data_IF_731636018577
#
_entry.id   IF_731636018577
#
_cell.length_a   1.000
_cell.length_b   1.000
_cell.length_c   1.000
_cell.angle_alpha   90.00
_cell.angle_beta   90.00
_cell.angle_gamma   90.00
#
_symmetry.space_group_name_H-M   'P 1'
#
loop_
_entity.id
_entity.type
_entity.pdbx_description
1 polymer ?
#
# COMPACT_ATOMS: atom_id res chain seq x y z
N UNK A 1 -16.07 -11.65 -5.18
CA UNK A 1 -15.02 -12.27 -4.27
C UNK A 1 -14.86 -11.98 -2.83
N UNK A 2 -14.67 -13.75 -2.12
CA UNK A 2 -14.95 -13.31 -0.54
C UNK A 2 -14.02 -12.38 -0.06
N UNK A 3 -13.76 -11.30 0.15
CA UNK A 3 -12.89 -10.87 0.94
C UNK A 3 -12.53 -11.23 2.56
N UNK A 4 -11.28 -12.20 2.43
CA UNK A 4 -10.89 -12.51 3.49
C UNK A 4 -10.13 -11.33 4.60
N UNK A 5 -11.26 -11.03 5.13
CA UNK A 5 -11.26 -10.19 6.00
C UNK A 5 -9.62 -10.54 6.75
N UNK A 6 -8.67 -10.04 7.36
CA UNK A 6 -7.64 -9.95 8.02
C UNK A 6 -7.85 -10.36 9.39
N UNK A 7 -7.45 -11.58 9.27
CA UNK A 7 -8.18 -12.33 10.56
C UNK A 7 -7.13 -11.60 11.88
N UNK A 8 -8.05 -10.76 13.29
CA UNK A 8 -6.95 -10.61 13.98
C UNK A 8 -5.74 -11.14 14.36
N UNK A 9 -4.45 -10.66 14.45
CA UNK A 9 -3.61 -11.36 14.91
C UNK A 9 -4.12 -11.80 16.70
N UNK A 10 -3.64 -13.38 16.38
CA UNK A 10 -4.12 -14.00 17.90
C UNK A 10 -3.21 -13.54 18.47
N UNK A 11 -3.27 -12.38 19.76
CA UNK A 11 -2.29 -12.27 20.34
C UNK A 11 -1.59 -13.13 21.19
N UNK A 12 -2.43 -13.47 21.35
CA UNK A 12 -1.80 -14.74 22.68
C UNK A 12 -1.06 -16.03 22.66
N UNK A 13 -0.43 -16.16 20.83
CA UNK A 13 -0.32 -17.65 20.68
C UNK A 13 1.97 -17.07 21.41
N UNK A 14 2.06 -18.47 21.62
CA UNK A 14 3.53 -18.74 21.63
C UNK A 14 4.13 -18.78 20.76
N UNK A 15 4.92 -18.16 20.49
CA UNK A 15 6.36 -18.90 19.45
C UNK A 15 6.58 -20.28 18.71
N UNK A 16 6.63 -21.15 19.21
CA UNK A 16 6.35 -22.40 19.50
C UNK A 16 4.76 -22.86 18.75
N UNK A 17 3.29 -22.03 19.73
CA UNK A 17 2.14 -22.13 18.90
C UNK A 17 2.65 -22.14 17.61
N UNK A 18 2.65 -20.97 17.05
CA UNK A 18 2.50 -20.07 15.74
C UNK A 18 3.46 -20.85 14.95
N UNK A 19 5.01 -21.72 15.35
CA UNK A 19 5.74 -22.84 14.43
C UNK A 19 4.87 -23.58 14.26
N UNK A 20 4.21 -24.24 15.18
CA UNK A 20 3.24 -25.62 14.91
C UNK A 20 2.06 -25.38 14.12
N UNK A 21 1.01 -24.29 14.47
CA UNK A 21 0.75 -23.94 13.32
C UNK A 21 0.42 -23.49 11.69
N UNK A 22 2.30 -23.11 11.47
CA UNK A 22 2.58 -23.01 10.04
C UNK A 22 2.94 -24.76 9.63
N UNK A 23 3.24 -25.17 10.68
CA UNK A 23 3.93 -26.92 9.94
C UNK A 23 2.20 -27.28 9.88
N UNK A 24 1.40 -27.20 10.41
CA UNK A 24 0.11 -27.95 9.87
C UNK A 24 -0.63 -26.63 8.59
N UNK A 25 -0.01 -25.50 8.11
CA UNK A 25 -0.89 -24.83 6.80
C UNK A 25 0.49 -25.46 6.09
N UNK A 26 1.44 -25.95 6.23
CA UNK A 26 2.64 -26.45 5.16
C UNK A 26 2.36 -27.81 4.33
N UNK A 27 1.51 -28.78 5.65
CA UNK A 27 1.85 -29.74 5.38
C UNK A 27 1.65 -30.54 4.39
N UNK A 28 0.98 -30.17 2.88
CA UNK A 28 0.63 -30.39 2.32
C UNK A 28 1.66 -29.91 0.84
N UNK A 29 2.42 -29.42 1.65
CA UNK A 29 3.17 -28.70 0.29
C UNK A 29 4.54 -29.73 -0.02
N UNK A 30 5.33 -30.50 0.12
CA UNK A 30 6.75 -31.26 -0.32
C UNK A 30 8.07 -30.43 0.32
N UNK A 31 7.89 -29.08 -0.81
CA UNK A 31 8.53 -28.34 -1.04
C UNK A 31 8.81 -27.47 -0.07
N UNK A 32 7.47 -26.54 0.36
CA UNK A 32 7.00 -25.80 1.86
C UNK A 32 7.33 -25.94 2.95
N UNK A 33 6.85 -27.40 3.38
CA UNK A 33 7.81 -28.05 4.69
C UNK A 33 8.88 -28.61 4.66
N UNK A 34 9.77 -29.18 3.63
CA UNK A 34 10.91 -28.77 3.60
C UNK A 34 11.56 -27.53 4.10
N UNK A 35 11.23 -26.58 3.46
CA UNK A 35 11.80 -25.17 3.38
C UNK A 35 11.61 -24.70 4.79
N UNK A 36 10.55 -24.68 5.65
CA UNK A 36 9.48 -24.39 6.72
C UNK A 36 10.57 -25.16 7.50
N UNK A 37 10.67 -26.09 7.77
CA UNK A 37 11.73 -26.71 8.45
C UNK A 37 13.25 -26.22 8.71
N UNK A 38 13.46 -25.73 8.07
CA UNK A 38 15.28 -25.05 7.59
C UNK A 38 14.92 -24.12 7.92
N UNK A 39 13.83 -23.11 8.06
CA UNK A 39 14.28 -21.56 8.10
C UNK A 39 13.06 -21.43 10.04
N UNK A 40 13.25 -22.85 10.51
CA UNK A 40 12.52 -22.08 11.79
C UNK A 40 13.50 -21.80 12.62
N UNK A 41 14.86 -22.09 12.95
CA UNK A 41 15.61 -21.22 14.00
C UNK A 41 15.64 -19.70 13.57
N UNK A 42 15.55 -18.82 12.26
CA UNK A 42 15.24 -17.75 11.21
C UNK A 42 13.54 -17.14 12.08
N UNK A 43 12.87 -17.74 11.63
CA UNK A 43 11.31 -17.65 12.23
C UNK A 43 11.22 -17.33 13.42
N UNK A 44 11.81 -18.25 14.49
CA UNK A 44 11.86 -18.05 15.81
C UNK A 44 11.82 -16.72 16.56
N UNK A 45 13.17 -16.24 15.31
CA UNK A 45 13.35 -14.95 15.82
C UNK A 45 12.11 -13.88 15.89
N UNK A 46 11.83 -14.33 13.97
CA UNK A 46 11.04 -12.98 13.76
C UNK A 46 9.64 -12.90 14.50
N UNK A 47 9.40 -14.09 14.52
CA UNK A 47 8.00 -14.79 15.30
C UNK A 47 7.72 -13.97 16.74
N UNK A 48 9.23 -14.00 17.60
CA UNK A 48 9.45 -13.27 18.98
C UNK A 48 9.93 -11.58 18.71
N UNK A 49 9.72 -11.29 17.26
CA UNK A 49 9.25 -9.99 17.11
C UNK A 49 7.73 -9.46 17.50
N UNK A 50 7.45 -8.61 18.13
CA UNK A 50 6.14 -8.18 18.05
C UNK A 50 5.65 -7.55 17.01
N UNK A 51 3.74 -7.14 16.97
CA UNK A 51 3.45 -7.07 15.72
C UNK A 51 4.08 -5.62 15.24
N UNK A 52 3.97 -5.64 13.79
CA UNK A 52 4.69 -4.91 12.92
C UNK A 52 3.90 -3.52 12.63
N UNK A 53 2.72 -4.06 12.45
CA UNK A 53 1.36 -3.17 11.61
C UNK A 53 0.43 -3.01 13.10
N UNK A 54 -0.50 -1.78 12.44
CA UNK A 54 -1.72 -1.59 12.92
C UNK A 54 -3.24 -1.40 11.94
N UNK A 55 -3.99 -1.35 12.17
CA UNK A 55 -5.16 -0.17 11.13
C UNK A 55 -4.89 1.11 10.57
N UNK A 56 -4.83 1.08 8.84
CA UNK A 56 -4.75 2.23 8.83
C UNK A 56 -5.85 3.34 8.81
N UNK A 57 -6.83 3.01 9.49
CA UNK A 57 -8.42 3.20 9.98
C UNK A 57 -9.36 2.57 9.26
N UNK A 58 -9.64 2.77 8.44
CA UNK A 58 -10.84 1.84 8.08
C UNK A 58 -11.22 0.37 7.17
N UNK A 59 -9.89 0.59 6.18
CA UNK A 59 -8.78 -0.19 5.76
C UNK A 59 -7.59 -0.62 5.61
N UNK A 60 -6.98 -1.14 5.34
CA UNK A 60 -5.49 -1.47 5.06
C UNK A 60 -4.34 -1.60 6.27
N UNK A 61 -3.14 -1.78 6.03
CA UNK A 61 -2.13 -1.80 6.76
C UNK A 61 -1.54 -0.48 7.50
N UNK A 62 -0.93 -0.51 8.67
CA UNK A 62 0.08 0.68 8.85
C UNK A 62 1.32 0.24 9.60
N UNK A 63 2.41 0.80 9.61
CA UNK A 63 3.83 0.45 9.90
C UNK A 63 4.18 2.02 10.30
N UNK A 64 4.26 2.40 11.66
CA UNK A 64 4.64 3.70 12.32
C UNK A 64 4.02 4.56 11.82
N UNK A 65 4.15 5.52 10.50
CA UNK A 65 4.25 6.67 9.85
C UNK A 65 3.49 6.59 8.70
N UNK A 66 3.56 5.11 7.81
CA UNK A 66 3.50 4.97 6.63
C UNK A 66 2.04 4.08 6.69
N UNK A 67 1.23 3.87 5.85
CA UNK A 67 0.16 3.21 5.45
C UNK A 67 -0.29 2.78 3.97
N UNK A 68 -0.80 1.59 3.76
CA UNK A 68 -0.75 1.12 2.36
C UNK A 68 -2.72 0.65 1.76
N UNK A 69 -2.48 1.20 0.79
CA UNK A 69 -3.82 0.92 0.10
C UNK A 69 -3.44 0.10 -1.11
N UNK A 70 -4.42 -0.59 -1.22
CA UNK A 70 -4.53 -1.81 -3.15
C UNK A 70 -6.13 -1.81 -3.08
N UNK A 71 -6.26 -1.23 -4.23
CA UNK A 71 -7.88 -1.30 -5.18
C UNK A 71 -7.41 -2.46 -5.88
N UNK A 72 -8.56 -3.39 -6.21
CA UNK A 72 -8.32 -4.04 -7.79
C UNK A 72 -9.96 -3.72 -8.27
N UNK A 73 -10.54 -3.42 -9.32
CA UNK A 73 -11.35 -2.67 -10.12
C UNK A 73 -11.18 -3.55 -11.30
N UNK A 74 -12.65 -3.59 -11.73
CA UNK A 74 -13.22 -3.75 -13.55
C UNK A 74 -12.85 -2.69 -13.93
N UNK A 75 -12.45 -2.22 -15.49
CA UNK A 75 -12.48 -1.42 -16.09
C UNK A 75 -13.78 -1.25 -16.74
N UNK A 76 -14.30 -0.29 -17.34
CA UNK A 76 -15.45 -0.05 -18.05
C UNK A 76 -14.85 -0.43 -19.87
N UNK A 77 -16.19 -0.64 -20.31
CA UNK A 77 -15.70 -1.06 -21.44
C UNK A 77 -14.73 -0.10 -22.30
N UNK A 78 -13.63 -0.36 -23.06
CA UNK A 78 -12.30 0.33 -23.27
C UNK A 78 -11.78 1.17 -22.44
N UNK A 79 -12.19 1.04 -21.25
CA UNK A 79 -11.29 2.21 -19.77
C UNK A 79 -9.92 1.40 -20.24
N UNK A 80 -9.46 0.41 -20.36
CA UNK A 80 -8.24 0.33 -20.31
C UNK A 80 -7.37 0.51 -21.27
N UNK A 81 -7.92 1.12 -22.17
CA UNK A 81 -7.25 1.33 -23.74
C UNK A 81 -6.75 2.91 -22.95
N UNK A 82 -8.24 3.28 -22.69
CA UNK A 82 -7.98 4.89 -22.08
C UNK A 82 -6.66 5.42 -21.26
N UNK A 83 -7.22 4.74 -20.35
CA UNK A 83 -6.17 4.85 -19.12
C UNK A 83 -4.69 4.42 -19.18
N UNK A 84 -4.70 3.54 -20.13
CA UNK A 84 -3.37 2.93 -20.59
C UNK A 84 -2.83 4.36 -21.75
N UNK A 85 -3.51 4.72 -22.20
CA UNK A 85 -3.16 6.10 -23.62
C UNK A 85 -2.47 7.36 -22.52
N UNK A 86 -3.50 7.37 -21.58
CA UNK A 86 -3.30 8.48 -20.40
C UNK A 86 -1.80 8.19 -19.83
N UNK A 87 -1.52 7.40 -19.19
CA UNK A 87 -0.21 6.65 -17.68
C UNK A 87 0.84 6.48 -19.17
N UNK A 88 0.36 6.24 -20.26
CA UNK A 88 2.22 6.54 -21.27
C UNK A 88 2.13 7.72 -21.71
N UNK A 89 0.74 8.70 -22.23
CA UNK A 89 1.48 10.19 -22.34
C UNK A 89 1.89 11.07 -20.94
N UNK A 90 1.40 10.70 -19.68
CA UNK A 90 1.78 11.47 -18.56
C UNK A 90 3.57 10.65 -18.30
N UNK A 91 3.99 9.74 -19.06
CA UNK A 91 5.35 8.93 -18.29
C UNK A 91 5.32 9.94 -17.12
N UNK A 92 4.40 9.13 -16.15
CA UNK A 92 4.78 9.40 -14.36
C UNK A 92 5.11 10.03 -14.28
N UNK A 93 4.85 11.21 -14.94
CA UNK A 93 4.56 13.13 -14.51
C UNK A 93 2.75 12.98 -13.89
N UNK A 94 2.71 12.61 -12.70
CA UNK A 94 1.18 12.78 -11.82
C UNK A 94 1.47 13.92 -11.05
N UNK A 95 0.48 14.54 -11.38
CA UNK A 95 -0.06 15.38 -10.16
C UNK A 95 -0.07 15.26 -8.74
N UNK A 96 0.54 13.89 -8.32
CA UNK A 96 0.84 13.39 -6.78
C UNK A 96 1.46 14.09 -6.07
N UNK A 97 2.71 14.79 -7.24
CA UNK A 97 3.89 15.30 -5.97
C UNK A 97 2.69 16.30 -5.33
N UNK A 98 1.98 17.26 -6.07
CA UNK A 98 0.66 17.88 -5.02
C UNK A 98 0.13 17.38 -3.68
N UNK A 99 0.02 16.18 -3.29
CA UNK A 99 -0.28 15.38 -2.60
C UNK A 99 0.96 14.80 -1.67
N UNK A 100 1.90 15.99 -0.54
CA UNK A 100 3.40 15.26 -0.30
C UNK A 100 2.88 14.60 0.94
N UNK A 101 2.37 13.85 1.11
CA UNK A 101 1.74 13.16 1.84
C UNK A 101 2.10 11.44 1.18
N UNK A 102 2.25 10.93 0.14
CA UNK A 102 2.39 9.75 -1.01
C UNK A 102 3.85 9.26 -0.81
N UNK A 103 4.15 8.16 -0.86
CA UNK A 103 5.23 7.24 -0.96
C UNK A 103 5.24 7.24 -2.35
N UNK A 104 4.62 6.29 -2.80
CA UNK A 104 4.57 6.23 -4.27
C UNK A 104 3.09 5.51 -4.64
N UNK A 105 2.69 5.49 -6.13
CA UNK A 105 1.85 5.16 -6.66
C UNK A 105 1.78 3.93 -7.71
N UNK A 106 1.26 3.06 -7.79
CA UNK A 106 1.67 2.30 -9.20
C UNK A 106 -0.21 1.62 -9.75
N UNK A 107 -0.10 1.89 -10.74
CA UNK A 107 -0.89 1.05 -11.89
C UNK A 107 -0.52 -0.28 -12.30
N UNK A 108 -1.77 -1.04 -12.60
CA UNK A 108 -0.98 -2.27 -12.82
C UNK A 108 -2.18 -3.46 -13.34
N UNK A 109 -1.91 -3.25 -14.97
CA UNK A 109 -3.18 -3.81 -15.57
C UNK A 109 -3.25 -5.46 -15.67
N UNK A 110 -4.66 -6.07 -14.75
CA UNK A 110 -4.53 -7.85 -14.59
C UNK A 110 -5.20 -8.21 -15.76
N UNK A 111 -5.57 -9.70 -15.63
CA UNK A 111 -6.26 -10.47 -16.23
C UNK A 111 -6.40 -9.83 -17.76
N UNK A 112 -5.89 -9.82 -18.85
CA UNK A 112 -5.33 -9.55 -20.02
C UNK A 112 -5.95 -7.81 -20.52
N UNK A 113 -6.29 -7.03 -19.42
CA UNK A 113 -6.54 -5.78 -19.65
C UNK A 113 -8.00 -5.57 -18.68
N UNK A 114 -8.75 -6.44 -18.26
CA UNK A 114 -9.95 -6.33 -17.97
C UNK A 114 -9.86 -6.17 -16.05
N UNK A 115 -8.95 -6.18 -15.80
CA UNK A 115 -8.76 -5.17 -14.19
C UNK A 115 -7.50 -4.26 -14.25
N UNK A 116 -7.78 -3.41 -13.44
CA UNK A 116 -6.89 -2.69 -12.83
C UNK A 116 -6.18 -2.97 -11.52
N UNK A 117 -5.06 -3.22 -10.99
CA UNK A 117 -4.41 -2.86 -9.09
C UNK A 117 -4.08 -1.56 -9.58
N UNK A 118 -4.20 -1.23 -8.64
CA UNK A 118 -3.66 0.30 -8.07
C UNK A 118 -3.56 0.17 -6.76
N UNK A 119 -2.03 0.35 -6.38
CA UNK A 119 -1.47 0.65 -4.90
C UNK A 119 -0.59 1.50 -4.81
N UNK A 120 -1.23 2.46 -3.58
CA UNK A 120 -0.40 3.42 -2.72
C UNK A 120 0.21 2.93 -1.40
N UNK A 121 1.05 3.72 -0.89
CA UNK A 121 1.68 4.21 0.20
C UNK A 121 1.62 5.26 0.49
N UNK A 122 1.06 6.05 1.46
CA UNK A 122 1.18 7.20 2.13
C UNK A 122 1.30 7.25 3.99
N UNK A 123 1.50 8.92 3.91
CA UNK A 123 1.46 8.83 5.40
C UNK A 123 0.62 9.13 6.48
N UNK A 124 0.27 8.70 7.84
CA UNK A 124 -0.44 8.71 8.34
C UNK A 124 -1.43 7.79 9.00
N UNK A 125 -2.22 8.04 10.28
CA UNK A 125 -3.35 6.95 10.68
C UNK A 125 -4.48 6.96 9.68
N UNK A 126 -4.88 8.11 8.81
CA UNK A 126 -6.56 8.48 8.80
C UNK A 126 -6.53 8.22 6.99
N UNK A 127 -7.05 6.56 6.66
CA UNK A 127 -7.73 6.38 5.75
C UNK A 127 -8.38 7.58 5.30
N UNK A 128 -9.44 8.06 6.31
CA UNK A 128 -10.36 9.19 5.24
C UNK A 128 -9.80 10.33 5.25
N UNK A 129 -8.72 10.74 6.31
CA UNK A 129 -7.92 11.97 5.80
C UNK A 129 -6.99 12.35 4.59
N UNK A 130 -6.14 10.91 4.47
CA UNK A 130 -5.79 10.63 2.75
C UNK A 130 -6.42 10.80 1.64
N UNK A 131 -8.07 10.45 1.64
CA UNK A 131 -8.66 10.39 0.67
C UNK A 131 -9.34 11.58 0.42
N UNK A 132 -9.53 12.80 1.60
CA UNK A 132 -9.78 14.01 1.86
C UNK A 132 -8.83 14.97 1.22
N UNK A 133 -7.31 14.59 1.58
CA UNK A 133 -6.18 15.10 0.70
C UNK A 133 -6.34 15.23 -0.62
N UNK A 134 -6.29 13.61 -1.04
CA UNK A 134 -6.70 13.11 -2.90
C UNK A 134 -7.84 14.30 -3.62
N UNK A 135 -8.83 14.31 -2.95
CA UNK A 135 -10.14 15.20 -3.38
C UNK A 135 -9.77 16.69 -3.40
N UNK A 136 -9.60 17.02 -2.34
CA UNK A 136 -9.19 18.26 -2.45
C UNK A 136 -8.03 19.10 -3.47
N UNK A 137 -6.66 18.43 -3.15
CA UNK A 137 -5.77 18.83 -4.56
C UNK A 137 -5.78 18.29 -5.81
N UNK A 138 -6.58 17.11 -6.46
CA UNK A 138 -6.34 16.79 -7.52
C UNK A 138 -7.56 15.97 -7.86
N UNK A 139 -9.12 16.86 -7.57
CA UNK A 139 -10.03 16.24 -7.79
C UNK A 139 -10.23 15.40 -9.34
N UNK A 140 -10.48 16.45 -10.32
CA UNK A 140 -10.30 16.42 -11.59
C UNK A 140 -9.77 15.31 -12.39
N UNK A 141 -8.27 15.27 -12.08
CA UNK A 141 -7.06 14.36 -12.37
C UNK A 141 -7.71 12.68 -12.10
N UNK A 142 -8.07 12.85 -10.71
CA UNK A 142 -8.81 11.23 -10.04
C UNK A 142 -10.31 11.32 -10.33
N UNK A 143 -10.95 11.76 -11.43
CA UNK A 143 -12.41 11.70 -12.00
C UNK A 143 -11.90 11.26 -13.19
N UNK A 144 -10.91 11.93 -13.76
CA UNK A 144 -10.25 11.71 -15.28
C UNK A 144 -9.69 10.14 -14.96
N UNK A 145 -9.17 9.49 -14.36
CA UNK A 145 -8.30 8.18 -13.74
C UNK A 145 -9.27 7.29 -13.65
N UNK A 146 -10.17 7.30 -12.84
CA UNK A 146 -10.96 6.31 -11.88
C UNK A 146 -12.69 6.29 -12.69
N UNK A 147 -12.61 7.32 -14.11
CA UNK A 147 -14.04 7.10 -14.83
C UNK A 147 -13.68 5.80 -15.38
N UNK A 148 -12.45 5.49 -15.76
CA UNK A 148 -12.72 4.23 -16.73
C UNK A 148 -13.03 3.07 -15.79
N UNK A 149 -13.29 2.91 -14.55
CA UNK A 149 -13.56 1.73 -13.90
C UNK A 149 -15.09 1.62 -13.58
N UNK A 150 -15.32 0.06 -13.30
CA UNK A 150 -16.86 -0.16 -12.68
C UNK A 150 -17.23 0.80 -11.90
N UNK A 151 -18.53 1.49 -11.95
CA UNK A 151 -19.64 2.19 -11.01
C UNK A 151 -18.61 2.83 -10.12
N UNK A 152 -17.35 3.62 -10.71
CA UNK A 152 -17.00 5.11 -9.89
C UNK A 152 -18.07 6.07 -9.68
N UNK A 153 -18.36 6.35 -8.94
CA UNK A 153 -19.50 7.59 -8.51
C UNK A 153 -18.80 9.13 -9.17
N UNK A 154 -17.48 9.04 -8.86
CA UNK A 154 -17.03 10.84 -8.88
C UNK A 154 -16.50 10.90 -7.66
N UNK A 155 -15.24 11.70 -7.32
CA UNK A 155 -14.64 12.10 -6.32
C UNK A 155 -15.10 13.10 -5.07
N UNK A 156 -16.51 13.72 -6.22
CA UNK A 156 -17.02 14.94 -5.32
C UNK A 156 -18.34 14.29 -4.59
N UNK A 157 -18.41 12.92 -5.75
CA UNK A 157 -19.89 12.17 -4.72
C UNK A 157 -19.61 11.74 -2.85
N UNK A 158 -20.53 12.12 -2.76
CA UNK A 158 -20.41 11.70 -1.37
C UNK A 158 -19.81 10.05 -0.66
N UNK A 159 -20.30 9.28 -1.89
CA UNK A 159 -20.58 7.79 -1.63
C UNK A 159 -18.85 7.23 -2.35
N UNK A 160 -18.32 8.30 -2.55
CA UNK A 160 -16.76 7.36 -2.90
C UNK A 160 -15.99 6.73 -2.13
N UNK A 161 -16.03 7.09 -0.51
CA UNK A 161 -15.10 7.04 0.08
C UNK A 161 -15.97 5.51 0.41
N UNK A 162 -17.20 4.89 0.09
CA UNK A 162 -17.98 3.76 0.41
C UNK A 162 -17.40 2.98 -0.80
N UNK A 163 -17.50 3.17 -1.88
CA UNK A 163 -16.62 2.72 -3.24
C UNK A 163 -15.26 2.74 -2.98
N UNK A 164 -14.66 2.94 -3.02
CA UNK A 164 -12.96 2.71 -2.20
C UNK A 164 -13.11 1.52 -1.65
N UNK A 165 -13.66 1.82 -0.25
CA UNK A 165 -13.37 0.60 0.39
C UNK A 165 -13.79 -0.41 0.04
N UNK A 166 -15.00 -0.59 -1.07
CA UNK A 166 -16.08 -2.00 -1.23
C UNK A 166 -14.92 -2.30 -2.41
N UNK A 167 -13.98 -2.04 -3.06
CA UNK A 167 -12.92 -2.46 -4.03
C UNK A 167 -11.55 -2.23 -3.04
N UNK A 168 -11.33 -2.41 -2.08
CA UNK A 168 -9.67 -2.14 -1.68
C UNK A 168 -9.30 -3.35 -0.80
N UNK A 169 -8.78 -3.97 -1.27
CA UNK A 169 -8.27 -5.34 -0.66
C UNK A 169 -6.70 -4.93 0.18
N UNK A 170 -7.03 -5.21 1.23
CA UNK A 170 -6.14 -5.07 2.36
C UNK A 170 -5.24 -6.03 2.20
N UNK A 171 -3.45 -5.20 2.53
CA UNK A 171 -2.30 -6.13 2.31
C UNK A 171 -2.25 -7.00 3.65
N UNK A 172 -1.98 -8.96 3.66
CA UNK A 172 -1.86 -9.70 4.51
C UNK A 172 -0.51 -8.99 5.07
N UNK A 173 0.05 -8.95 4.50
CA UNK A 173 1.57 -8.62 5.11
C UNK A 173 2.29 -7.36 4.12
N UNK A 174 2.66 -6.55 4.65
CA UNK A 174 3.34 -5.15 3.72
C UNK A 174 4.87 -5.18 4.90
N UNK A 175 5.90 -4.63 4.20
CA UNK A 175 7.49 -4.00 4.67
C UNK A 175 7.29 -2.91 3.80
N UNK A 176 7.93 -2.59 5.21
CA UNK A 176 8.35 -0.32 4.54
C UNK A 176 10.11 -0.40 5.53
N UNK A 177 10.83 0.11 4.82
CA UNK A 177 12.08 -0.45 5.37
C UNK A 177 12.38 0.76 6.43
N UNK A 178 11.42 1.85 6.27
CA UNK A 178 11.91 3.02 6.80
C UNK A 178 10.73 3.65 7.47
N UNK A 179 9.58 2.74 8.37
CA UNK A 179 8.48 3.14 8.83
C UNK A 179 7.99 4.48 9.85
N UNK A 180 9.40 4.85 10.00
CA UNK A 180 9.37 6.09 11.17
C UNK A 180 9.79 7.75 9.98
N UNK A 181 9.76 7.48 8.91
CA UNK A 181 10.23 8.33 8.16
C UNK A 181 8.38 8.68 7.38
N UNK A 182 8.53 10.18 7.50
CA UNK A 182 7.23 10.54 6.81
C UNK A 182 8.00 10.95 5.00
N UNK A 183 7.18 11.39 4.08
CA UNK A 183 7.58 12.36 2.64
C UNK A 183 8.48 13.13 3.30
N UNK A 184 7.40 14.28 3.98
CA UNK A 184 8.36 15.60 4.55
C UNK A 184 9.57 15.20 5.63
N UNK A 185 9.49 14.02 6.37
CA UNK A 185 10.76 13.79 6.87
C UNK A 185 12.13 13.75 5.66
N UNK A 186 11.82 12.77 4.72
CA UNK A 186 12.79 12.19 3.52
C UNK A 186 13.15 13.81 3.04
N UNK A 187 12.08 14.58 2.57
CA UNK A 187 12.60 15.74 2.70
C UNK A 187 13.80 16.56 3.51
N UNK A 188 13.42 16.52 4.52
CA UNK A 188 13.82 17.29 5.52
C UNK A 188 15.42 16.56 5.70
N UNK A 189 15.73 15.12 5.53
CA UNK A 189 17.10 14.29 5.42
C UNK A 189 17.72 15.03 4.04
N UNK A 190 17.16 15.05 3.11
CA UNK A 190 17.51 15.49 2.06
C UNK A 190 18.11 16.86 2.01
N UNK A 191 17.32 17.55 2.90
CA UNK A 191 17.79 19.25 2.87
C UNK A 191 19.51 19.03 3.32
N UNK A 192 19.47 18.19 4.32
CA UNK A 192 20.13 18.47 5.76
C UNK A 192 21.42 17.71 4.85
N UNK A 193 21.31 16.47 4.27
CA UNK A 193 22.67 16.08 3.51
C UNK A 193 23.06 16.70 2.60
N UNK A 194 22.35 17.25 2.03
CA UNK A 194 23.06 18.30 0.68
C UNK A 194 23.65 19.69 1.46
N UNK A 195 22.95 20.20 3.09
CA UNK A 195 23.91 21.20 3.71
C UNK A 195 25.34 20.82 4.07
N UNK A 196 25.23 19.51 4.19
CA UNK A 196 26.34 18.69 5.46
C UNK A 196 27.42 18.54 3.98
N UNK A 197 27.08 18.40 2.59
CA UNK A 197 27.99 18.24 1.65
C UNK A 197 28.65 19.38 1.69
N UNK A 198 27.64 20.46 1.35
CA UNK A 198 28.44 22.19 0.99
C UNK A 198 29.12 22.76 2.03
N UNK A 199 29.09 22.06 3.31
CA UNK A 199 29.72 22.95 4.15
C UNK A 199 31.08 21.93 4.04
N UNK A 200 31.15 20.46 3.65
CA UNK A 200 32.64 20.05 3.75
C UNK A 200 33.09 20.35 2.74
N UNK A 201 32.34 20.26 1.84
CA UNK A 201 33.43 21.05 0.42
C UNK A 201 33.62 22.44 0.49
N UNK A 202 33.57 23.32 2.06
CA UNK A 202 33.59 24.49 2.23
C UNK A 202 35.21 24.73 2.98
N UNK A 203 35.06 23.40 3.88
CA UNK A 203 36.22 23.39 5.05
C UNK A 203 37.66 22.36 4.47
N UNK A 204 37.38 21.45 3.28
CA UNK A 204 38.41 20.74 2.78
C UNK A 204 39.01 21.20 1.74
#
# INVERSE_FOLDING_TARGET
MATQTLSKPQQDQTVDQKIQTLRQLYADSPVGKAALENSISTLRVQLAGGLRYESAGRVGLRQGKVSELTLIFKFVPGGAKRLRGLLQALQANFSAEKVPTVHDMRYVFLDNDTKLLFATAYDGDSWDAYLDEFAAKIPDELDLLFSELEEFPGFRDPSVKDWIAKYQIPAEAWYVAHPDLTVRDVHRVKRVGKAAEEFLDKIG
#
